data_IF_607171032694
#
_entry.id   IF_607171032694
#
_cell.length_a   1.000
_cell.length_b   1.000
_cell.length_c   1.000
_cell.angle_alpha   90.00
_cell.angle_beta   90.00
_cell.angle_gamma   90.00
#
_symmetry.space_group_name_H-M   'P 1'
#
loop_
_entity.id
_entity.type
_entity.pdbx_description
1 polymer ?
#
# COMPACT_ATOMS: atom_id res chain seq x y z
N UNK A 1 9.41 10.94 -24.65
CA UNK A 1 9.30 10.72 -23.30
C UNK A 1 9.96 9.98 -22.95
N UNK A 2 11.48 10.09 -21.44
CA UNK A 2 12.28 9.52 -20.79
C UNK A 2 11.05 8.43 -19.84
N UNK A 3 11.42 6.83 -19.99
CA UNK A 3 9.97 5.79 -18.95
C UNK A 3 10.48 7.09 -17.77
N UNK A 4 11.28 6.82 -17.32
CA UNK A 4 11.10 7.46 -15.68
C UNK A 4 10.55 8.80 -15.48
N UNK A 5 10.47 9.47 -16.49
CA UNK A 5 9.81 11.05 -17.00
C UNK A 5 8.16 10.46 -16.87
N UNK A 6 7.82 9.73 -17.54
CA UNK A 6 6.40 9.09 -18.29
C UNK A 6 6.11 8.38 -16.02
N UNK A 7 6.67 7.68 -15.66
CA UNK A 7 6.48 7.01 -14.43
C UNK A 7 6.17 8.45 -13.22
N UNK A 8 7.01 9.32 -13.57
CA UNK A 8 7.30 10.35 -12.19
C UNK A 8 5.88 11.08 -12.54
N UNK A 9 5.21 11.32 -13.92
CA UNK A 9 3.74 12.42 -14.31
C UNK A 9 3.12 11.40 -13.53
N UNK A 10 3.34 9.68 -13.83
CA UNK A 10 2.18 8.92 -13.04
C UNK A 10 2.10 8.92 -11.42
N UNK A 11 3.39 8.70 -10.86
CA UNK A 11 3.54 8.75 -9.31
C UNK A 11 2.67 10.53 -8.75
N UNK A 12 2.38 11.54 -9.35
CA UNK A 12 1.83 12.79 -9.07
C UNK A 12 0.29 12.79 -9.40
N UNK A 13 -0.10 11.87 -9.77
CA UNK A 13 -1.95 11.17 -10.40
C UNK A 13 -2.10 10.32 -9.07
N UNK A 14 -1.51 10.28 -8.56
CA UNK A 14 -1.67 8.91 -7.30
C UNK A 14 -3.04 9.88 -6.37
N UNK A 15 -3.88 9.46 -6.05
CA UNK A 15 -4.68 10.32 -4.73
C UNK A 15 -3.95 10.36 -3.46
N UNK A 16 -3.74 11.37 -3.19
CA UNK A 16 -3.04 12.00 -1.74
C UNK A 16 -3.75 10.47 -0.64
N UNK A 17 -4.76 10.32 -0.80
CA UNK A 17 -4.96 8.82 0.57
C UNK A 17 -4.47 7.62 0.02
N UNK A 18 -4.29 7.70 -1.24
CA UNK A 18 -4.05 6.11 -1.58
C UNK A 18 -2.43 6.11 -1.91
N UNK A 19 -1.76 7.15 -2.24
CA UNK A 19 -0.31 7.09 -1.71
C UNK A 19 0.58 6.15 -0.78
N UNK A 20 -0.26 5.92 0.42
CA UNK A 20 0.52 5.20 1.35
C UNK A 20 0.36 3.14 1.21
N UNK A 21 -1.38 3.13 0.27
CA UNK A 21 -1.28 1.73 -0.07
C UNK A 21 -0.25 1.91 -1.08
N UNK A 22 -0.41 2.33 -2.03
CA UNK A 22 0.66 1.99 -3.19
C UNK A 22 2.14 1.85 -2.90
N UNK A 23 2.70 2.72 -1.88
CA UNK A 23 3.93 2.01 -1.30
C UNK A 23 3.60 0.94 -0.56
N UNK A 24 2.96 0.49 0.31
CA UNK A 24 2.53 -0.81 0.51
C UNK A 24 3.16 -1.69 -0.16
N UNK A 25 2.10 -2.16 -1.24
CA UNK A 25 2.24 -2.36 -2.11
C UNK A 25 3.08 -3.17 -3.38
N UNK A 26 3.52 -1.72 -3.48
CA UNK A 26 5.12 -1.60 -3.74
C UNK A 26 6.22 -2.62 -3.41
N UNK A 27 6.40 -2.53 -1.78
CA UNK A 27 7.16 -3.49 -1.01
C UNK A 27 6.54 -5.03 -0.98
N UNK A 28 5.23 -5.03 -0.82
CA UNK A 28 4.91 -6.59 -0.71
C UNK A 28 5.41 -6.97 -2.10
N UNK A 29 5.25 -6.37 -4.07
CA UNK A 29 5.71 -6.83 -5.16
C UNK A 29 7.47 -6.70 -4.90
N UNK A 30 7.83 -6.70 -3.90
CA UNK A 30 9.54 -7.07 -3.89
C UNK A 30 9.67 -7.88 -3.03
N UNK A 31 8.46 -8.90 -2.46
CA UNK A 31 8.67 -9.88 -1.40
C UNK A 31 8.79 -9.52 0.09
N UNK A 32 8.06 -8.04 0.20
CA UNK A 32 8.48 -8.41 1.91
C UNK A 32 7.16 -8.77 2.15
N UNK A 33 6.54 -9.11 3.57
CA UNK A 33 5.94 -9.13 3.91
C UNK A 33 5.44 -7.68 5.03
N UNK A 34 4.46 -7.41 5.01
CA UNK A 34 3.71 -5.73 4.95
C UNK A 34 3.04 -6.51 6.29
N UNK A 35 3.67 -5.24 7.65
CA UNK A 35 2.71 -5.26 8.80
C UNK A 35 2.19 -4.24 9.39
N UNK A 36 0.99 -3.09 9.41
CA UNK A 36 0.19 -1.98 9.74
C UNK A 36 1.22 -1.45 11.26
N UNK A 37 2.29 -0.57 11.07
CA UNK A 37 3.02 -0.29 12.17
C UNK A 37 1.92 0.76 12.85
N UNK A 38 1.07 -0.11 14.21
CA UNK A 38 0.49 0.04 15.34
C UNK A 38 -0.84 1.60 15.40
N UNK A 39 -1.48 1.34 14.16
CA UNK A 39 -2.67 2.04 13.94
C UNK A 39 -2.63 3.22 13.60
N UNK A 40 -1.25 3.67 13.29
CA UNK A 40 -0.66 5.09 12.37
C UNK A 40 -0.42 4.66 10.99
N UNK A 41 -2.16 5.31 10.51
CA UNK A 41 -2.56 4.64 8.75
C UNK A 41 -1.46 5.40 7.87
N UNK A 42 -0.24 5.24 7.66
CA UNK A 42 0.40 5.09 6.81
C UNK A 42 1.95 4.88 7.03
N UNK A 43 2.24 4.35 8.34
CA UNK A 43 3.61 3.59 8.41
C UNK A 43 3.28 2.17 8.32
N UNK A 44 4.04 1.58 7.91
CA UNK A 44 4.15 -0.22 8.11
C UNK A 44 5.45 -0.74 8.10
N UNK A 45 5.51 -1.67 9.04
CA UNK A 45 6.83 -2.64 9.00
C UNK A 45 7.03 -3.71 7.47
N UNK A 46 8.00 -3.52 7.42
CA UNK A 46 7.85 -4.38 5.89
C UNK A 46 9.34 -5.60 6.31
N UNK A 47 9.38 -6.54 6.75
CA UNK A 47 10.35 -7.68 6.63
C UNK A 47 10.24 -8.49 5.59
N UNK A 48 11.12 -8.56 4.89
CA UNK A 48 11.64 -9.53 4.10
C UNK A 48 13.04 -10.78 4.57
N UNK A 49 13.18 -11.58 3.52
CA UNK A 49 13.58 -12.54 4.30
C UNK A 49 13.03 -13.77 5.62
N UNK A 50 13.73 -14.20 6.46
CA UNK A 50 13.35 -14.94 7.71
C UNK A 50 13.00 -16.55 7.50
N UNK A 51 13.40 -17.22 7.89
CA UNK A 51 13.56 -18.88 8.17
C UNK A 51 14.80 -19.21 8.80
N UNK A 52 14.74 -20.32 9.61
CA UNK A 52 15.38 -20.92 10.64
C UNK A 52 17.06 -20.88 10.64
N UNK A 53 17.59 -20.28 8.66
CA UNK A 53 19.01 -20.07 8.45
C UNK A 53 18.84 -18.68 7.99
N UNK A 54 18.31 -17.69 7.76
CA UNK A 54 18.41 -16.76 7.16
C UNK A 54 17.90 -15.39 7.84
N UNK A 55 19.21 -14.34 7.87
CA UNK A 55 18.32 -13.37 8.74
C UNK A 55 16.98 -12.47 7.99
N UNK A 56 16.48 -11.90 8.61
CA UNK A 56 15.37 -11.04 8.19
C UNK A 56 16.00 -9.94 8.23
N UNK A 57 15.61 -9.00 7.26
CA UNK A 57 15.78 -7.67 7.13
C UNK A 57 14.34 -7.41 7.22
N UNK A 58 14.34 -6.05 8.30
CA UNK A 58 13.24 -5.34 9.01
C UNK A 58 13.45 -3.85 8.73
N UNK A 59 12.67 -3.57 7.70
CA UNK A 59 12.38 -1.88 7.17
C UNK A 59 11.03 -1.52 8.27
N UNK A 60 10.57 -0.15 8.30
CA UNK A 60 10.06 0.63 8.68
C UNK A 60 10.06 1.85 7.75
N UNK A 61 8.59 1.79 7.06
CA UNK A 61 8.47 2.08 5.82
C UNK A 61 7.24 3.96 5.99
N UNK A 62 7.92 4.92 5.96
CA UNK A 62 7.52 6.16 5.92
C UNK A 62 6.90 6.67 4.92
N UNK A 63 5.94 6.76 4.36
CA UNK A 63 5.16 7.43 3.04
C UNK A 63 5.32 8.51 3.32
N UNK A 64 5.26 9.67 2.91
CA UNK A 64 4.86 11.21 3.11
C UNK A 64 4.63 12.13 1.54
N UNK A 65 3.46 12.37 1.61
CA UNK A 65 3.03 12.93 0.66
C UNK A 65 2.89 14.38 0.78
N UNK A 66 3.45 14.98 -0.40
CA UNK A 66 3.41 16.62 -0.25
C UNK A 66 2.59 17.19 -1.84
N UNK A 67 1.82 18.04 -1.44
CA UNK A 67 1.66 18.85 -2.82
C UNK A 67 2.51 19.78 -2.83
N UNK A 68 4.00 18.78 -3.97
CA UNK A 68 4.28 19.81 -4.41
C UNK A 68 5.37 20.92 -3.68
N UNK A 69 5.73 20.76 -2.35
CA UNK A 69 6.57 20.64 -1.69
C UNK A 69 7.82 20.09 -1.61
N UNK A 70 8.86 20.60 -1.16
CA UNK A 70 10.16 19.56 -0.80
C UNK A 70 9.81 18.86 0.47
N UNK A 71 10.40 17.73 0.98
CA UNK A 71 10.63 17.23 2.19
C UNK A 71 11.30 17.66 2.55
N UNK A 72 11.52 18.04 4.27
CA UNK A 72 12.38 19.14 5.04
C UNK A 72 13.00 18.26 5.89
N UNK A 73 14.19 18.59 6.58
CA UNK A 73 14.92 17.96 7.86
C UNK A 73 13.74 17.70 8.92
N UNK A 74 13.38 18.74 9.20
CA UNK A 74 12.12 18.67 9.95
C UNK A 74 11.12 17.44 9.90
N UNK A 75 10.92 17.18 8.77
CA UNK A 75 10.05 16.41 8.06
C UNK A 75 10.22 15.05 8.89
N UNK A 76 11.96 14.93 8.11
CA UNK A 76 12.69 13.23 8.34
C UNK A 76 12.61 13.10 9.72
N UNK A 77 13.33 14.23 10.39
CA UNK A 77 13.69 13.86 12.22
C UNK A 77 11.92 13.68 13.13
N UNK A 78 11.26 14.24 12.22
CA UNK A 78 9.95 13.40 12.99
C UNK A 78 9.41 11.83 12.78
N UNK A 79 10.18 11.48 11.47
CA UNK A 79 9.98 10.07 11.46
C UNK A 79 11.29 9.24 12.29
N UNK A 80 11.93 9.77 12.63
CA UNK A 80 13.25 9.56 13.43
C UNK A 80 13.13 9.83 15.07
N UNK A 81 12.04 9.85 15.15
CA UNK A 81 12.12 10.59 16.66
C UNK A 81 10.67 9.49 16.96
N UNK A 82 9.95 8.99 16.10
CA UNK A 82 9.22 8.11 16.55
C UNK A 82 9.82 6.93 16.85
N UNK A 83 9.09 6.30 18.08
CA UNK A 83 9.62 4.94 18.89
C UNK A 83 9.52 3.64 18.08
N UNK A 84 10.28 3.77 17.58
CA UNK A 84 9.85 1.93 16.72
C UNK A 84 10.63 0.85 17.76
N UNK A 85 10.11 -0.67 17.93
CA UNK A 85 10.71 -1.31 18.36
C UNK A 85 12.10 -1.79 17.91
N UNK A 86 12.57 -2.34 19.09
CA UNK A 86 14.70 -2.61 18.51
C UNK A 86 14.41 -3.56 17.96
N UNK A 87 13.52 -3.87 16.75
CA UNK A 87 13.54 -4.97 15.55
C UNK A 87 13.54 -4.18 14.44
N UNK A 88 13.65 -2.80 14.14
CA UNK A 88 14.16 -2.25 12.90
C UNK A 88 15.13 -2.00 12.35
N UNK A 89 15.71 -2.68 11.15
CA UNK A 89 17.25 -2.33 10.93
C UNK A 89 17.73 -1.21 10.06
N UNK A 90 16.57 -0.56 9.04
CA UNK A 90 16.54 0.70 8.54
C UNK A 90 15.03 1.28 8.76
N UNK A 91 14.76 2.55 8.75
CA UNK A 91 13.82 3.62 8.03
C UNK A 91 14.04 3.67 6.93
N UNK A 92 12.94 3.84 6.08
CA UNK A 92 13.25 4.19 4.67
C UNK A 92 11.57 5.23 4.92
N UNK A 93 12.29 6.66 4.11
CA UNK A 93 11.02 7.67 4.14
C UNK A 93 11.38 8.10 2.20
N UNK A 94 9.44 7.60 2.11
CA UNK A 94 9.33 7.74 0.52
C UNK A 94 8.51 9.03 0.19
N UNK A 95 8.61 9.51 -0.65
CA UNK A 95 7.82 11.04 -0.81
C UNK A 95 7.89 10.81 -3.03
N UNK A 96 6.80 11.41 -3.35
CA UNK A 96 6.80 11.45 -4.86
C UNK A 96 7.54 13.12 -5.45
N UNK A 97 7.53 13.98 -3.99
CA UNK A 97 8.16 15.03 -4.42
C UNK A 97 10.11 15.12 -4.32
N UNK A 98 10.61 16.44 -3.92
CA UNK A 98 12.30 16.29 -3.70
C UNK A 98 12.73 16.27 -2.58
N UNK A 99 13.53 15.96 -1.61
CA UNK A 99 14.27 16.44 -0.46
C UNK A 99 15.23 17.75 -0.74
N UNK A 100 15.15 18.36 0.46
CA UNK A 100 16.52 19.26 0.63
C UNK A 100 17.31 18.86 0.98
N UNK A 101 18.47 19.68 0.57
CA UNK A 101 19.73 19.23 1.35
C UNK A 101 20.02 18.38 2.55
N UNK A 102 19.16 19.20 3.00
CA UNK A 102 19.29 19.23 4.71
C UNK A 102 18.84 17.71 5.21
N UNK A 103 17.64 17.30 4.56
CA UNK A 103 16.91 15.70 4.61
C UNK A 103 17.84 14.78 4.19
N UNK A 104 18.70 15.20 2.82
CA UNK A 104 19.27 14.07 2.45
C UNK A 104 20.92 13.84 3.76
N UNK A 105 21.13 14.85 3.66
CA UNK A 105 22.27 14.74 4.78
C UNK A 105 21.94 13.81 6.11
N UNK A 106 20.45 13.70 6.40
CA UNK A 106 20.32 12.49 7.53
C UNK A 106 20.53 10.88 7.04
N UNK A 107 20.54 10.89 6.21
CA UNK A 107 21.01 9.52 5.48
C UNK A 107 23.07 9.42 5.66
N UNK A 108 23.49 10.17 6.28
CA UNK A 108 24.66 9.65 6.86
C UNK A 108 24.81 9.47 7.80
N UNK A 109 23.94 9.87 8.59
CA UNK A 109 23.95 10.08 10.33
C UNK A 109 23.28 9.15 10.99
N UNK A 110 22.15 8.52 10.42
CA UNK A 110 20.84 7.77 10.61
C UNK A 110 21.24 6.34 9.81
N UNK A 111 20.54 4.95 10.41
CA UNK A 111 19.93 4.14 9.48
C UNK A 111 18.63 4.70 8.68
N UNK A 112 18.71 5.22 8.32
CA UNK A 112 17.64 6.15 7.34
C UNK A 112 17.69 6.46 5.85
N UNK A 113 17.04 5.88 4.91
CA UNK A 113 16.92 6.60 3.30
C UNK A 113 15.71 7.03 2.86
N UNK A 114 16.26 7.88 2.15
CA UNK A 114 15.40 9.00 1.81
C UNK A 114 15.23 8.66 -0.42
N UNK A 115 13.96 8.34 -0.19
CA UNK A 115 13.39 8.01 -1.45
C UNK A 115 12.25 9.09 -1.84
N UNK A 116 13.11 9.77 -2.96
CA UNK A 116 12.29 10.64 -3.64
C UNK A 116 11.60 10.46 -5.44
N UNK A 117 10.58 11.13 -5.47
CA UNK A 117 10.32 10.20 -6.91
C UNK A 117 11.26 10.01 -8.18
N UNK A 118 12.37 10.67 -8.26
CA UNK A 118 12.84 9.98 -9.64
C UNK A 118 13.47 9.05 -8.85
N UNK A 119 13.91 8.57 -7.33
CA UNK A 119 14.47 7.29 -7.01
C UNK A 119 13.42 6.34 -7.09
N UNK A 120 11.93 6.64 -6.71
CA UNK A 120 10.90 5.79 -6.40
C UNK A 120 10.54 5.50 -7.85
N UNK A 121 10.62 6.51 -8.92
CA UNK A 121 10.48 6.21 -10.23
C UNK A 121 11.79 4.86 -10.96
N UNK A 122 12.57 5.27 -10.19
CA UNK A 122 13.62 4.24 -10.81
C UNK A 122 13.38 2.74 -10.22
N UNK A 123 12.78 2.66 -8.84
CA UNK A 123 12.92 1.50 -8.31
C UNK A 123 11.50 0.92 -8.78
N UNK A 124 10.29 1.52 -9.57
CA UNK A 124 9.35 0.51 -10.16
C UNK A 124 10.10 0.19 -11.36
N UNK A 125 10.71 0.80 -12.13
CA UNK A 125 11.43 0.30 -13.53
C UNK A 125 11.97 -1.09 -13.04
N UNK A 126 13.40 -0.97 -12.18
CA UNK A 126 13.82 -2.13 -11.95
C UNK A 126 13.42 -3.41 -11.49
N UNK A 127 12.31 -3.15 -10.58
CA UNK A 127 11.23 -4.41 -10.16
C UNK A 127 10.36 -4.37 -10.73
N UNK A 128 9.88 -3.68 -12.05
CA UNK A 128 8.85 -4.25 -13.23
C UNK A 128 7.65 -4.05 -12.07
N UNK A 129 7.64 -2.99 -11.51
CA UNK A 129 6.34 -2.99 -10.57
C UNK A 129 5.50 -1.76 -11.28
N UNK A 130 5.38 -1.15 -12.83
CA UNK A 130 4.48 -0.56 -13.46
C UNK A 130 2.55 -1.22 -13.27
N UNK A 131 2.55 -2.10 -12.88
CA UNK A 131 1.21 -2.53 -12.91
C UNK A 131 0.65 -2.42 -11.50
N UNK A 132 1.79 -2.45 -10.52
CA UNK A 132 1.82 -2.06 -9.16
C UNK A 132 1.04 -0.39 -9.35
N UNK A 133 1.91 0.43 -9.65
CA UNK A 133 1.74 2.28 -10.13
C UNK A 133 -0.03 2.13 -10.64
N UNK A 134 0.44 1.45 -11.83
CA UNK A 134 -1.04 1.69 -12.75
C UNK A 134 -2.30 1.30 -11.71
N UNK A 135 -2.42 0.65 -10.98
CA UNK A 135 -3.70 0.38 -9.84
C UNK A 135 -4.27 2.00 -9.34
N UNK A 136 -3.27 2.67 -9.41
CA UNK A 136 -3.19 3.93 -8.27
C UNK A 136 -3.54 4.86 -9.17
N UNK A 137 -3.13 5.25 -10.20
CA UNK A 137 -3.28 6.00 -11.34
C UNK A 137 -5.09 6.47 -11.94
N UNK A 138 -5.09 7.21 -12.59
CA UNK A 138 -6.82 7.56 -13.53
C UNK A 138 -6.60 6.04 -14.41
N UNK A 139 -5.78 5.87 -15.21
CA UNK A 139 -5.91 4.55 -16.43
C UNK A 139 -6.11 3.57 -15.90
N UNK A 140 -5.55 3.01 -14.49
CA UNK A 140 -6.16 1.65 -13.84
C UNK A 140 -7.17 2.04 -13.07
N UNK A 141 -7.28 3.22 -12.72
CA UNK A 141 -9.14 3.18 -11.77
C UNK A 141 -10.13 3.32 -12.54
N UNK A 142 -10.03 3.83 -14.16
CA UNK A 142 -10.91 3.47 -14.83
C UNK A 142 -11.38 1.64 -15.24
N UNK A 143 -10.10 1.15 -14.95
CA UNK A 143 -10.12 -0.42 -15.70
C UNK A 143 -10.51 -1.25 -14.13
N UNK A 144 -10.43 -0.70 -12.54
CA UNK A 144 -11.08 -0.85 -11.84
C UNK A 144 -12.03 -0.93 -11.25
N UNK A 145 -12.73 0.15 -12.04
CA UNK A 145 -14.22 0.89 -11.98
C UNK A 145 -15.14 -0.12 -13.01
N UNK A 146 -14.38 -1.12 -14.57
CA UNK A 146 -14.80 -1.03 -15.28
C UNK A 146 -15.06 -3.14 -14.85
N UNK A 147 -13.90 -3.21 -14.20
CA UNK A 147 -13.99 -4.58 -13.28
C UNK A 147 -15.23 -5.05 -12.29
N UNK A 148 -15.40 -3.79 -11.83
CA UNK A 148 -16.19 -3.61 -10.79
C UNK A 148 -17.83 -3.88 -11.30
N UNK A 149 -17.91 -2.99 -12.52
CA UNK A 149 -19.45 -2.51 -12.72
C UNK A 149 -19.61 -4.39 -13.70
N UNK A 150 -18.34 -4.35 -14.56
CA UNK A 150 -18.98 -5.57 -15.47
C UNK A 150 -18.37 -7.05 -15.19
N UNK A 151 -17.76 -7.24 -13.87
CA UNK A 151 -17.73 -8.89 -13.41
C UNK A 151 -18.17 -8.83 -11.68
N UNK A 152 -17.86 -7.80 -11.19
CA UNK A 152 -17.96 -8.05 -9.62
C UNK A 152 -19.53 -7.96 -9.16
N UNK A 153 -19.86 -6.90 -10.35
CA UNK A 153 -21.48 -6.60 -9.54
C UNK A 153 -22.34 -7.80 -10.52
N UNK A 154 -22.20 -8.27 -11.81
CA UNK A 154 -22.90 -9.30 -12.38
C UNK A 154 -23.02 -10.66 -11.83
N UNK A 155 -21.93 -10.73 -11.12
CA UNK A 155 -21.65 -12.17 -10.28
C UNK A 155 -22.53 -11.51 -8.85
N UNK A 156 -22.35 -10.46 -8.42
CA UNK A 156 -22.99 -10.55 -7.02
C UNK A 156 -24.44 -10.27 -7.14
N UNK A 157 -25.24 -10.05 -8.62
CA UNK A 157 -26.50 -10.29 -9.38
C UNK A 157 -26.75 -11.44 -9.54
N UNK A 158 -25.97 -12.40 -9.58
CA UNK A 158 -26.15 -13.84 -10.03
C UNK A 158 -26.18 -15.07 -9.22
N UNK A 159 -25.32 -14.17 -8.56
CA UNK A 159 -25.65 -14.54 -6.92
C UNK A 159 -26.62 -14.90 -5.74
N UNK A 160 -27.57 -13.33 -6.08
CA UNK A 160 -28.13 -12.46 -5.58
C UNK A 160 -29.80 -13.36 -6.25
N UNK A 161 -29.74 -13.62 -7.29
CA UNK A 161 -31.03 -14.74 -8.05
C UNK A 161 -30.67 -15.93 -7.92
N UNK A 162 -29.69 -16.74 -7.51
CA UNK A 162 -29.99 -17.62 -7.25
C UNK A 162 -29.85 -18.59 -5.86
N UNK A 163 -29.72 -16.95 -4.79
CA UNK A 163 -30.10 -17.34 -3.44
C UNK A 163 -31.09 -17.13 -3.14
N UNK A 164 -31.75 -15.71 -3.98
CA UNK A 164 -33.52 -15.63 -3.34
C UNK A 164 -34.49 -16.75 -3.67
N UNK A 165 -34.51 -17.64 -4.16
CA UNK A 165 -35.27 -18.91 -4.12
C UNK A 165 -34.93 -19.95 -3.33
N UNK A 166 -33.73 -20.33 -2.83
CA UNK A 166 -33.33 -20.78 -1.93
C UNK A 166 -34.00 -20.96 -0.45
N UNK A 167 -33.82 -19.54 0.01
CA UNK A 167 -34.20 -18.81 0.95
C UNK A 167 -36.36 -18.87 0.98
N UNK A 168 -36.41 -18.77 -0.12
CA UNK A 168 -38.14 -19.04 -0.48
C UNK A 168 -38.34 -19.87 -0.44
N UNK A 169 -37.65 -21.20 -0.84
CA UNK A 169 -38.14 -22.77 -1.24
C UNK A 169 -37.68 -23.86 0.45
N UNK A 170 -36.84 -22.82 0.80
CA UNK A 170 -36.52 -23.33 2.40
C UNK A 170 -36.64 -22.61 3.91
N UNK A 171 -37.84 -21.83 3.64
CA UNK A 171 -37.95 -20.94 5.01
C UNK A 171 -38.68 -22.14 6.34
N UNK A 172 -38.01 -21.67 7.18
CA UNK A 172 -37.44 -22.53 8.34
C UNK A 172 -39.51 -23.30 8.88
N UNK A 173 -39.00 -24.71 8.85
CA UNK A 173 -40.59 -25.23 8.71
C UNK A 173 -41.13 -25.06 10.74
N UNK A 174 -42.03 -24.57 10.55
CA UNK A 174 -42.49 -23.98 11.97
C UNK A 174 -42.81 -25.22 12.82
N UNK A 175 -42.26 -25.98 13.48
CA UNK A 175 -42.69 -26.80 14.24
C UNK A 175 -42.93 -26.25 15.54
N UNK A 176 -44.84 -26.05 15.52
CA UNK A 176 -45.80 -26.03 16.23
C UNK A 176 -46.75 -27.30 16.48
N UNK A 177 -46.56 -27.72 17.54
CA UNK A 177 -47.29 -28.55 18.34
C UNK A 177 -48.04 -30.18 18.14
N UNK A 178 -47.19 -30.74 19.26
CA UNK A 178 -47.93 -31.93 19.51
C UNK A 178 -47.54 -31.84 21.20
N UNK A 179 -48.81 -31.62 21.79
CA UNK A 179 -49.32 -31.58 23.19
C UNK A 179 -49.66 -33.23 23.03
N UNK A 180 -49.72 -33.55 24.29
CA UNK A 180 -50.38 -35.18 24.79
C UNK A 180 -48.91 -36.38 25.13
N UNK A 181 -48.54 -37.09 26.05
CA UNK A 181 -49.01 -37.16 27.90
C UNK A 181 -48.33 -37.00 28.87
#
# INVERSE_FOLDING_TARGET
>A
MEKRDEIREELFEIDTNEFSDFVSDLWEHQGYDIEDADGRRATFKAVKGGGFLRSSTTELIQPLYREGYKVDKSDVNRVLDLRWGDDIDEIVVVTTTEFTDGARKQEKREEVTVLNGEELADLIIDEGAERVLSRYTPNGSLLKGLVELFVILPLRIAWFIVALPFKLLFGPENQETAHEE
#
